data_IF_381658009336
#
_entry.id   IF_381658009336
#
_cell.length_a   1.000
_cell.length_b   1.000
_cell.length_c   1.000
_cell.angle_alpha   90.00
_cell.angle_beta   90.00
_cell.angle_gamma   90.00
#
_symmetry.space_group_name_H-M   'P 1'
#
loop_
_entity.id
_entity.type
_entity.pdbx_description
1 polymer ?
#
# COMPACT_ATOMS: atom_id res chain seq x y z
N UNK A 1 -16.50 -7.35 -2.51
CA UNK A 1 -16.12 -8.00 -2.01
C UNK A 1 -14.57 -7.88 -0.57
N UNK A 2 -13.98 -9.07 0.00
CA UNK A 2 -12.59 -9.17 0.42
C UNK A 2 -11.54 -9.99 0.10
N UNK A 3 -10.50 -9.17 0.39
CA UNK A 3 -9.37 -10.69 0.29
C UNK A 3 -8.79 -10.55 1.38
N UNK A 4 -8.05 -11.68 1.96
CA UNK A 4 -7.35 -12.16 3.20
C UNK A 4 -6.06 -12.98 2.35
N UNK A 5 -4.78 -12.36 2.87
CA UNK A 5 -3.72 -13.49 2.35
C UNK A 5 -2.65 -13.44 3.72
N UNK A 6 -1.95 -14.90 3.60
CA UNK A 6 -1.20 -15.10 4.31
C UNK A 6 -0.42 -16.07 3.84
N UNK A 7 1.01 -16.31 4.93
CA UNK A 7 1.94 -17.75 4.36
C UNK A 7 1.23 -18.49 3.32
N UNK A 8 1.28 -18.74 2.16
CA UNK A 8 1.07 -19.78 1.11
C UNK A 8 -0.73 -19.70 0.80
N UNK A 9 -1.30 -18.83 1.41
CA UNK A 9 -2.84 -18.60 0.89
C UNK A 9 -3.53 -17.49 0.48
N UNK A 10 -4.46 -16.86 -0.46
CA UNK A 10 -5.57 -16.22 -0.70
C UNK A 10 -6.59 -16.59 -0.84
N UNK A 11 -7.42 -15.71 0.19
CA UNK A 11 -9.18 -16.17 0.17
C UNK A 11 -9.63 -14.70 -0.63
N UNK A 12 -10.27 -14.69 -1.39
CA UNK A 12 -11.37 -13.64 -1.99
C UNK A 12 -12.83 -13.98 -1.55
N UNK A 13 -13.63 -13.42 -0.77
CA UNK A 13 -15.06 -13.70 -0.45
C UNK A 13 -15.79 -12.59 -0.60
N UNK A 14 -17.09 -12.67 -0.58
CA UNK A 14 -18.08 -11.63 -0.26
C UNK A 14 -19.48 -11.99 -1.53
N UNK A 15 -19.93 -10.96 -1.72
CA UNK A 15 -21.13 -10.96 -2.33
C UNK A 15 -20.91 -9.67 -3.41
N UNK A 16 -21.64 -10.28 -5.30
CA UNK A 16 -21.23 -9.31 -6.12
C UNK A 16 -22.39 -10.15 -6.66
N UNK A 17 -23.50 -8.54 -7.65
CA UNK A 17 -24.49 -8.37 -8.12
C UNK A 17 -24.02 -8.45 -9.04
N UNK A 18 -24.13 -8.83 -10.72
CA UNK A 18 -23.61 -8.32 -11.60
C UNK A 18 -24.03 -9.01 -12.87
N UNK A 19 -24.45 -8.63 -13.87
CA UNK A 19 -24.60 -8.85 -15.48
C UNK A 19 -23.62 -9.99 -16.26
N UNK A 20 -22.43 -9.12 -15.22
CA UNK A 20 -20.67 -10.45 -16.00
C UNK A 20 -21.10 -11.75 -15.46
N UNK A 21 -20.38 -12.73 -16.81
CA UNK A 21 -20.22 -14.10 -16.01
C UNK A 21 -19.08 -15.02 -16.75
N UNK A 22 -18.28 -14.41 -15.71
CA UNK A 22 -16.66 -14.91 -15.04
C UNK A 22 -16.57 -16.17 -14.38
N UNK A 23 -16.22 -17.16 -15.03
CA UNK A 23 -16.10 -18.49 -14.68
C UNK A 23 -14.83 -18.78 -12.86
N UNK A 24 -14.95 -19.70 -12.23
CA UNK A 24 -14.14 -19.69 -11.00
C UNK A 24 -12.68 -19.69 -11.27
N UNK A 25 -12.17 -19.84 -12.61
CA UNK A 25 -10.83 -20.38 -13.28
C UNK A 25 -10.54 -19.08 -13.35
N UNK A 26 -11.31 -18.20 -14.35
CA UNK A 26 -10.83 -16.93 -14.45
C UNK A 26 -10.76 -15.58 -13.67
N UNK A 27 -11.17 -15.91 -12.45
CA UNK A 27 -11.14 -15.85 -11.31
C UNK A 27 -10.05 -15.72 -10.38
N UNK A 28 -9.62 -17.04 -10.48
CA UNK A 28 -8.89 -17.49 -9.50
C UNK A 28 -7.25 -17.14 -10.66
N UNK A 29 -7.39 -17.18 -12.07
CA UNK A 29 -6.69 -16.81 -13.34
C UNK A 29 -6.40 -15.26 -12.43
N UNK A 30 -7.00 -14.02 -12.23
CA UNK A 30 -7.09 -12.46 -12.28
C UNK A 30 -6.54 -12.37 -11.00
N UNK A 31 -6.77 -13.01 -9.45
CA UNK A 31 -6.15 -13.53 -8.36
C UNK A 31 -4.83 -13.82 -8.77
N UNK A 32 -4.04 -15.05 -9.42
CA UNK A 32 -2.58 -14.93 -9.36
C UNK A 32 -2.11 -14.06 -10.40
N UNK A 33 -2.67 -13.76 -11.39
CA UNK A 33 -2.10 -12.47 -12.26
C UNK A 33 -1.65 -11.33 -10.75
N UNK A 34 -2.97 -10.73 -10.78
CA UNK A 34 -2.54 -9.76 -9.99
C UNK A 34 -1.30 -10.10 -8.75
N UNK A 35 -1.46 -10.95 -7.86
CA UNK A 35 -0.10 -11.65 -7.01
C UNK A 35 0.97 -11.33 -7.58
N UNK A 36 1.38 -11.53 -8.72
CA UNK A 36 2.28 -11.95 -9.47
C UNK A 36 2.92 -10.33 -10.15
N UNK A 37 1.53 -9.29 -10.38
CA UNK A 37 2.31 -8.13 -10.97
C UNK A 37 2.33 -7.35 -9.73
N UNK A 38 1.96 -7.28 -8.33
CA UNK A 38 2.62 -7.03 -7.10
C UNK A 38 4.11 -7.41 -6.92
N UNK A 39 4.39 -8.32 -7.39
CA UNK A 39 5.69 -9.14 -7.29
C UNK A 39 6.13 -9.82 -5.97
N UNK A 40 5.12 -10.75 -6.47
CA UNK A 40 5.47 -12.16 -5.44
C UNK A 40 4.71 -13.50 -6.84
N UNK A 41 6.24 -13.54 -7.08
CA UNK A 41 6.14 -14.19 -8.09
C UNK A 41 7.41 -15.17 -7.84
N UNK A 42 7.95 -15.31 -6.63
CA UNK A 42 9.33 -16.06 -6.27
C UNK A 42 8.84 -16.53 -5.25
N UNK A 43 9.01 -18.24 -4.89
CA UNK A 43 8.58 -19.18 -3.98
C UNK A 43 9.69 -18.84 -2.37
N UNK A 44 10.93 -17.67 -2.94
CA UNK A 44 11.40 -17.80 -1.34
C UNK A 44 10.82 -16.54 -0.66
N UNK A 45 9.99 -15.95 -1.27
CA UNK A 45 9.12 -15.11 -0.57
C UNK A 45 7.85 -15.67 0.61
N UNK A 46 7.73 -17.43 0.42
CA UNK A 46 6.58 -18.15 0.93
C UNK A 46 4.94 -17.63 0.80
N UNK A 47 4.74 -16.63 -0.01
CA UNK A 47 3.44 -16.22 -0.50
C UNK A 47 4.26 -16.05 -2.78
N UNK A 48 3.57 -17.03 -3.17
CA UNK A 48 4.00 -17.00 -4.80
C UNK A 48 2.69 -17.66 -5.49
N UNK A 49 2.37 -16.38 -6.27
CA UNK A 49 1.07 -16.11 -7.48
C UNK A 49 0.83 -17.62 -8.41
N UNK A 50 2.15 -18.26 -8.38
CA UNK A 50 1.92 -19.31 -9.21
C UNK A 50 1.63 -20.66 -8.45
N UNK A 51 1.88 -20.87 -7.03
CA UNK A 51 1.80 -21.92 -6.32
C UNK A 51 0.74 -21.72 -4.86
N UNK A 52 0.54 -20.43 -4.25
CA UNK A 52 -0.20 -20.09 -2.91
C UNK A 52 -1.63 -20.77 -3.81
N UNK A 53 -2.05 -21.01 -2.48
CA UNK A 53 -3.32 -21.91 -2.01
C UNK A 53 -4.46 -20.79 -2.41
N UNK A 54 -5.12 -20.59 -3.61
CA UNK A 54 -6.02 -19.35 -3.82
C UNK A 54 -7.94 -20.07 -3.80
N UNK A 55 -8.41 -19.34 -2.67
CA UNK A 55 -9.73 -19.99 -2.20
C UNK A 55 -10.46 -18.82 -2.59
N UNK A 56 -11.90 -19.40 -3.42
CA UNK A 56 -12.99 -18.15 -3.58
C UNK A 56 -14.54 -18.46 -2.71
N UNK A 57 -14.95 -17.52 -2.50
CA UNK A 57 -16.48 -17.75 -2.14
C UNK A 57 -17.19 -16.46 -2.32
N UNK A 58 -17.27 -16.05 -3.31
CA UNK A 58 -18.13 -15.35 -4.03
C UNK A 58 -19.37 -15.67 -4.06
N UNK A 59 -20.53 -15.00 -4.14
CA UNK A 59 -22.24 -15.26 -3.97
C UNK A 59 -22.98 -14.03 -5.05
N UNK A 60 -24.28 -14.20 -5.18
CA UNK A 60 -24.62 -12.81 -5.38
C UNK A 60 -25.48 -12.48 -4.01
N UNK A 61 -25.54 -11.12 -4.26
CA UNK A 61 -25.81 -10.06 -2.91
C UNK A 61 -27.18 -10.78 -2.69
N UNK A 62 -27.71 -10.90 -1.36
CA UNK A 62 -29.30 -11.04 -0.77
C UNK A 62 -30.26 -10.17 -1.90
N UNK A 63 -31.38 -10.80 -2.08
CA UNK A 63 -32.73 -9.90 -2.45
C UNK A 63 -32.85 -8.96 -1.75
N UNK A 64 -32.95 -9.17 -0.46
CA UNK A 64 -33.25 -7.85 0.41
C UNK A 64 -32.33 -7.08 0.29
N UNK A 65 -31.51 -7.26 0.34
CA UNK A 65 -30.25 -5.72 0.40
C UNK A 65 -30.56 -5.45 -1.32
N UNK A 66 -30.08 -6.07 -2.27
CA UNK A 66 -30.71 -5.47 -3.75
C UNK A 66 -31.94 -4.55 -3.92
N UNK A 67 -32.32 -4.82 -3.18
CA UNK A 67 -33.78 -4.20 -3.21
C UNK A 67 -33.69 -2.51 -2.33
N UNK A 68 -32.92 -2.44 -1.99
CA UNK A 68 -31.82 -0.66 -1.74
C UNK A 68 -31.34 -0.70 -2.45
N UNK A 69 -30.44 -1.52 -2.90
CA UNK A 69 -29.52 -0.66 -3.88
C UNK A 69 -29.65 -0.58 -5.64
N UNK A 70 -30.90 -1.76 -6.00
CA UNK A 70 -31.31 -1.33 -7.47
C UNK A 70 -32.70 -0.89 -7.19
N UNK A 71 -32.56 0.14 -7.57
CA UNK A 71 -33.99 0.89 -7.04
C UNK A 71 -34.89 1.08 -8.77
N UNK A 72 -34.14 0.60 -9.57
CA UNK A 72 -34.98 0.49 -11.10
C UNK A 72 -35.02 1.60 -11.89
N UNK A 73 -34.11 2.69 -11.26
CA UNK A 73 -34.16 3.91 -11.92
C UNK A 73 -32.73 4.64 -12.21
N UNK A 74 -32.04 5.90 -12.25
CA UNK A 74 -31.21 5.80 -12.17
C UNK A 74 -30.05 6.21 -11.59
N UNK A 75 -30.64 6.39 -10.03
CA UNK A 75 -29.79 6.60 -8.66
C UNK A 75 -29.66 5.49 -8.05
N UNK A 76 -28.43 4.63 -7.64
CA UNK A 76 -28.05 3.18 -6.87
C UNK A 76 -28.00 3.88 -5.80
N UNK A 77 -29.05 2.78 -4.98
CA UNK A 77 -28.76 3.23 -3.24
C UNK A 77 -27.39 2.79 -2.58
N UNK A 78 -27.10 2.79 -1.20
CA UNK A 78 -26.23 2.32 -0.49
C UNK A 78 -27.05 0.98 -0.36
N UNK A 79 -25.41 -0.26 -0.19
CA UNK A 79 -26.06 -1.64 0.45
C UNK A 79 -25.97 -1.42 2.05
N UNK A 80 -25.59 0.02 2.73
CA UNK A 80 -25.19 -0.20 4.41
C UNK A 80 -25.50 1.34 4.51
N UNK A 81 -25.25 1.70 5.83
CA UNK A 81 -24.95 2.95 6.34
C UNK A 81 -24.08 3.16 6.01
N UNK A 82 -23.28 4.54 6.04
CA UNK A 82 -22.25 5.12 6.07
C UNK A 82 -21.54 6.13 6.44
N UNK A 83 -20.48 6.82 7.00
CA UNK A 83 -20.00 8.16 6.80
C UNK A 83 -18.77 8.40 6.31
N UNK A 84 -18.90 9.43 5.09
CA UNK A 84 -18.08 9.99 4.96
C UNK A 84 -16.87 11.02 4.98
N UNK A 85 -15.87 11.17 4.99
CA UNK A 85 -15.21 12.36 5.41
C UNK A 85 -14.09 12.89 3.81
N UNK A 86 -14.80 14.04 4.02
CA UNK A 86 -13.42 14.77 2.71
C UNK A 86 -12.45 15.58 3.53
N UNK A 87 -11.20 15.70 3.00
CA UNK A 87 -10.40 16.51 3.48
C UNK A 87 -9.34 17.46 1.83
N UNK A 88 -8.93 18.76 1.98
CA UNK A 88 -8.34 18.98 0.99
C UNK A 88 -7.63 20.28 1.46
N UNK A 89 -6.64 20.43 0.89
CA UNK A 89 -5.06 21.36 1.53
C UNK A 89 -4.71 22.03 0.18
N UNK A 90 -4.10 23.33 0.30
CA UNK A 90 -3.43 23.68 -0.74
C UNK A 90 -1.67 23.13 -1.01
N UNK A 91 -1.10 22.32 0.31
CA UNK A 91 0.15 22.02 0.79
C UNK A 91 0.94 21.35 -0.93
N UNK A 92 -0.17 20.68 -1.63
CA UNK A 92 0.43 19.77 -2.97
C UNK A 92 -0.74 19.66 -4.12
N UNK A 93 0.34 19.50 -5.02
CA UNK A 93 -0.67 19.30 -6.46
C UNK A 93 -2.20 18.74 -6.48
N UNK A 94 -1.78 17.37 -5.60
CA UNK A 94 -3.21 16.60 -5.72
C UNK A 94 -3.91 16.70 -4.48
N UNK A 95 -3.85 18.24 -3.65
CA UNK A 95 -4.79 18.62 -2.56
C UNK A 95 -4.48 17.73 -1.53
N UNK A 96 -4.11 17.04 -1.40
CA UNK A 96 -3.65 15.94 -0.70
C UNK A 96 -2.61 16.83 0.98
N UNK A 97 -2.86 16.37 2.40
CA UNK A 97 -1.24 16.88 2.98
C UNK A 97 -0.04 16.54 2.86
N UNK A 98 0.57 16.82 2.91
CA UNK A 98 2.05 16.98 2.34
C UNK A 98 2.87 15.59 2.73
N UNK A 99 2.65 15.43 4.20
CA UNK A 99 3.16 14.01 4.82
C UNK A 99 3.01 12.58 4.50
N UNK A 100 1.09 12.78 3.82
CA UNK A 100 0.72 11.32 3.12
C UNK A 100 1.16 11.54 1.64
N UNK A 101 1.11 12.54 1.23
CA UNK A 101 1.76 12.39 -0.40
C UNK A 101 3.24 12.05 -0.48
N UNK A 102 4.26 12.40 -0.01
CA UNK A 102 5.10 12.35 0.22
C UNK A 102 5.69 10.79 0.32
N UNK A 103 5.36 10.41 1.66
CA UNK A 103 5.06 8.90 1.72
C UNK A 103 4.82 8.27 0.43
N UNK A 104 3.89 8.49 0.00
CA UNK A 104 2.95 7.97 -1.26
C UNK A 104 4.19 7.94 -2.48
N UNK A 105 4.47 8.72 -2.78
CA UNK A 105 5.93 9.78 -3.08
C UNK A 105 7.03 8.38 -3.15
N UNK A 106 7.16 8.04 -1.63
CA UNK A 106 8.32 7.57 -1.36
C UNK A 106 8.26 5.81 -2.18
N UNK A 107 6.71 5.30 -1.44
CA UNK A 107 6.53 4.05 -1.69
C UNK A 107 6.49 3.66 -3.20
N UNK A 108 6.27 4.87 -3.98
CA UNK A 108 5.71 4.56 -5.46
C UNK A 108 7.10 4.66 -6.27
N UNK A 109 8.36 5.50 -5.73
CA UNK A 109 9.38 5.26 -6.24
C UNK A 109 10.33 4.10 -5.85
N UNK A 110 10.07 3.26 -4.16
CA UNK A 110 10.37 2.34 -4.13
C UNK A 110 10.18 0.98 -4.81
N UNK A 111 8.77 0.92 -5.17
CA UNK A 111 8.36 0.08 -6.26
C UNK A 111 9.24 0.19 -8.01
N UNK A 112 9.13 1.13 -8.41
CA UNK A 112 9.88 1.91 -9.49
C UNK A 112 11.35 1.26 -9.55
N UNK A 113 11.97 1.70 -8.70
CA UNK A 113 13.29 0.94 -8.42
C UNK A 113 13.52 -0.65 -8.36
N UNK A 114 12.69 -1.25 -7.29
CA UNK A 114 12.46 -2.82 -7.90
C UNK A 114 12.60 -3.15 -9.22
N UNK A 115 11.02 -2.84 -9.70
CA UNK A 115 10.34 -3.31 -10.79
C UNK A 115 11.82 -3.22 -12.07
N UNK A 116 12.07 -2.05 -12.21
CA UNK A 116 13.45 -1.73 -13.15
C UNK A 116 14.87 -2.16 -12.71
N UNK A 117 14.72 -3.16 -12.07
CA UNK A 117 16.25 -3.87 -11.14
C UNK A 117 17.08 -2.71 -10.97
N UNK A 118 16.90 -1.39 -10.77
CA UNK A 118 17.92 -0.51 -10.65
C UNK A 118 18.71 -0.94 -8.83
N UNK A 119 17.90 -1.43 -8.14
CA UNK A 119 18.08 -1.73 -6.98
C UNK A 119 17.47 -3.35 -6.08
N UNK A 120 17.97 -4.47 -6.95
CA UNK A 120 17.94 -5.94 -7.59
C UNK A 120 17.33 -7.03 -6.48
N UNK A 121 17.77 -6.45 -5.01
CA UNK A 121 17.71 -6.80 -4.17
C UNK A 121 16.46 -6.64 -3.20
N UNK A 122 15.96 -5.28 -3.80
CA UNK A 122 14.26 -5.02 -3.07
C UNK A 122 13.78 -6.08 -2.91
N UNK A 123 12.38 -6.60 -2.10
CA UNK A 123 11.35 -6.94 -2.15
C UNK A 123 9.95 -6.51 -1.64
N UNK A 124 9.12 -7.19 -2.36
CA UNK A 124 7.71 -6.32 -2.95
C UNK A 124 7.22 -5.19 -1.15
N UNK A 125 7.52 -5.78 0.17
CA UNK A 125 7.08 -5.00 1.29
C UNK A 125 7.47 -4.10 2.04
N UNK A 126 6.95 -2.97 1.87
CA UNK A 126 7.49 -1.14 1.88
C UNK A 126 6.95 -0.31 3.05
N UNK A 127 7.13 0.33 3.94
CA UNK A 127 6.37 1.19 4.12
C UNK A 127 7.36 2.61 4.39
N UNK A 128 6.50 3.92 4.54
CA UNK A 128 7.17 5.09 4.39
C UNK A 128 6.28 5.93 5.90
N UNK A 129 6.98 6.81 6.41
CA UNK A 129 6.28 7.47 7.07
C UNK A 129 7.62 9.13 7.33
N UNK A 130 6.39 10.18 7.22
CA UNK A 130 7.34 11.88 6.95
C UNK A 130 6.12 12.79 8.04
N UNK A 131 7.43 13.26 8.51
CA UNK A 131 6.94 13.87 9.85
C UNK A 131 7.32 15.38 9.21
N UNK A 132 6.70 16.41 9.34
CA UNK A 132 7.34 17.94 8.59
C UNK A 132 6.96 19.05 9.54
N UNK A 133 7.39 19.99 9.76
CA UNK A 133 7.82 21.30 10.82
C UNK A 133 6.92 22.12 9.27
N UNK A 134 5.96 23.03 10.22
CA UNK A 134 5.21 23.97 9.78
C UNK A 134 5.61 25.37 10.26
N UNK A 135 5.29 26.87 9.37
CA UNK A 135 5.48 27.69 10.00
C UNK A 135 3.79 27.70 10.47
N UNK A 136 3.90 29.17 11.27
CA UNK A 136 2.85 29.67 11.97
C UNK A 136 1.39 29.79 11.26
N UNK A 137 2.15 30.43 10.08
CA UNK A 137 1.18 30.54 8.44
C UNK A 137 0.56 29.13 8.28
N UNK A 138 1.19 27.66 8.26
CA UNK A 138 0.68 27.08 7.85
C UNK A 138 1.54 26.06 6.53
N UNK A 139 2.45 26.98 6.29
CA UNK A 139 3.39 26.37 5.10
C UNK A 139 4.48 24.93 6.18
N UNK A 140 5.24 24.51 5.26
CA UNK A 140 5.44 23.42 5.25
C UNK A 140 7.15 23.89 5.05
N UNK A 141 8.26 24.14 5.98
CA UNK A 141 9.43 24.57 5.77
C UNK A 141 10.02 23.64 6.14
N UNK A 142 10.42 22.48 6.69
CA UNK A 142 11.06 21.32 6.87
C UNK A 142 10.73 19.93 6.91
N UNK A 143 11.51 18.79 6.90
CA UNK A 143 11.00 17.44 7.46
C UNK A 143 12.15 17.47 8.76
N UNK A 144 10.99 16.85 10.09
CA UNK A 144 11.71 16.76 11.51
C UNK A 144 11.94 14.86 11.30
N UNK A 145 11.30 13.99 10.31
CA UNK A 145 11.64 12.83 9.97
C UNK A 145 11.55 12.07 8.77
N UNK A 146 11.81 11.10 8.35
CA UNK A 146 11.63 10.29 7.49
C UNK A 146 11.89 9.19 7.90
N UNK A 147 11.04 8.10 7.65
CA UNK A 147 11.28 6.82 8.28
C UNK A 147 10.90 5.65 6.80
N UNK A 148 11.88 4.89 6.70
CA UNK A 148 11.41 3.59 4.97
C UNK A 148 11.96 2.51 6.07
N UNK A 149 10.91 1.60 5.48
CA UNK A 149 11.33 0.27 5.78
C UNK A 149 10.85 -0.60 4.68
N UNK A 150 11.95 -0.96 4.14
CA UNK A 150 12.35 -2.27 3.06
C UNK A 150 12.48 -3.06 3.18
N UNK A 151 11.85 -4.17 2.66
CA UNK A 151 12.08 -5.68 2.50
C UNK A 151 12.92 -5.96 1.34
N UNK A 152 14.02 -6.64 1.49
CA UNK A 152 15.37 -7.14 0.82
C UNK A 152 15.48 -8.13 1.09
N UNK A 153 16.09 -9.04 -0.02
CA UNK A 153 17.12 -10.39 0.09
C UNK A 153 17.80 -10.55 1.16
N UNK A 154 18.49 -12.01 1.31
CA UNK A 154 19.52 -12.65 2.30
C UNK A 154 20.93 -11.69 1.66
N UNK A 155 20.88 -11.35 0.68
CA UNK A 155 22.90 -10.34 0.33
C UNK A 155 22.81 -9.14 0.80
N UNK A 156 20.98 -8.40 1.61
CA UNK A 156 21.54 -7.63 1.91
C UNK A 156 21.46 -7.49 3.94
N UNK A 157 21.63 -9.11 4.25
CA UNK A 157 21.33 -8.77 5.90
C UNK A 157 22.69 -8.31 6.81
N UNK A 158 23.74 -8.63 5.80
CA UNK A 158 24.83 -8.00 6.83
C UNK A 158 25.36 -6.60 6.18
N UNK A 159 24.74 -6.12 5.07
CA UNK A 159 25.29 -5.00 4.21
C UNK A 159 24.10 -4.04 4.35
N UNK A 160 23.87 -4.07 5.62
CA UNK A 160 22.73 -3.00 5.42
C UNK A 160 22.96 -1.66 5.75
N UNK A 161 24.22 -0.84 5.78
CA UNK A 161 25.23 0.46 5.41
C UNK A 161 24.86 0.48 3.85
N UNK A 162 24.95 -0.59 2.99
CA UNK A 162 25.08 -0.12 1.67
C UNK A 162 23.10 -0.17 1.03
N UNK A 163 22.64 -0.65 1.97
CA UNK A 163 20.76 -0.25 1.81
C UNK A 163 20.85 1.09 1.82
N UNK A 164 21.41 0.86 2.96
CA UNK A 164 21.08 2.70 3.41
C UNK A 164 21.20 4.15 2.56
N UNK A 165 22.32 3.57 1.64
CA UNK A 165 23.14 4.78 1.24
C UNK A 165 22.67 4.67 -0.52
N UNK A 166 22.05 3.32 -0.90
CA UNK A 166 21.34 3.41 -2.17
C UNK A 166 20.10 4.43 -2.09
N UNK A 167 19.34 3.49 -1.02
CA UNK A 167 18.16 4.48 -0.47
C UNK A 167 18.42 5.77 -0.72
N UNK A 168 19.42 6.91 0.34
CA UNK A 168 19.55 7.50 0.15
C UNK A 168 19.68 7.93 -1.33
N UNK A 169 20.98 7.72 -2.13
CA UNK A 169 21.41 7.83 -3.54
C UNK A 169 20.24 7.63 -4.48
N UNK A 170 19.29 6.81 -4.69
CA UNK A 170 18.72 6.47 -5.82
C UNK A 170 16.89 7.19 -5.44
N UNK A 171 16.59 6.70 -3.99
CA UNK A 171 15.10 7.07 -3.70
C UNK A 171 14.60 8.74 -2.71
N UNK A 172 16.06 9.06 -1.83
CA UNK A 172 15.32 10.00 -1.28
C UNK A 172 15.44 11.45 -2.13
N UNK A 173 17.14 11.24 -2.62
CA UNK A 173 17.63 11.81 -3.70
C UNK A 173 16.91 12.62 -4.88
N UNK A 174 15.43 11.40 -5.28
CA UNK A 174 14.54 11.72 -6.48
C UNK A 174 13.51 11.99 -6.00
N UNK A 175 12.94 12.34 -4.63
CA UNK A 175 11.62 12.20 -4.69
C UNK A 175 11.66 13.55 -3.41
N UNK A 176 12.41 13.29 -2.60
CA UNK A 176 12.72 14.63 -1.44
C UNK A 176 12.96 15.82 -2.06
N UNK A 177 12.14 16.97 -1.97
CA UNK A 177 12.97 18.41 -2.57
C UNK A 177 14.23 18.94 -1.24
N UNK A 178 15.29 18.84 -1.85
CA UNK A 178 16.92 19.25 -0.82
C UNK A 178 16.32 20.47 -0.02
N UNK A 179 15.91 21.24 -0.59
CA UNK A 179 15.72 22.45 0.64
C UNK A 179 14.72 21.81 1.99
N UNK A 180 14.04 20.77 2.14
CA UNK A 180 13.16 20.13 3.34
C UNK A 180 14.40 19.62 3.62
N UNK A 181 15.16 18.51 3.43
CA UNK A 181 16.22 18.37 4.33
C UNK A 181 17.45 19.45 4.56
N UNK A 182 17.15 18.84 5.94
CA UNK A 182 18.60 19.65 6.59
C UNK A 182 18.85 18.91 7.67
N UNK A 183 19.70 19.55 8.82
CA UNK A 183 21.11 18.49 9.65
C UNK A 183 20.16 18.28 10.83
N UNK A 184 19.06 18.89 10.98
CA UNK A 184 18.05 18.33 11.95
C UNK A 184 17.32 16.84 11.77
N UNK A 185 17.35 16.65 10.66
CA UNK A 185 16.02 15.96 9.90
C UNK A 185 16.40 14.58 10.03
N UNK A 186 15.55 13.82 10.93
CA UNK A 186 16.12 12.56 11.61
C UNK A 186 15.43 11.18 10.34
N UNK A 187 16.47 10.43 9.96
CA UNK A 187 16.66 9.63 8.55
C UNK A 187 16.34 8.22 9.31
N UNK A 188 15.84 7.41 9.03
CA UNK A 188 15.34 6.08 9.73
C UNK A 188 15.30 4.82 8.63
N UNK A 189 16.25 4.39 8.24
CA UNK A 189 15.91 3.22 6.87
C UNK A 189 16.21 2.27 7.77
N UNK A 190 15.41 1.10 7.61
CA UNK A 190 15.39 -0.16 7.89
C UNK A 190 15.85 -0.05 9.82
N UNK A 191 15.92 0.82 10.21
CA UNK A 191 15.37 1.24 12.02
C UNK A 191 15.55 0.02 13.14
N UNK A 192 14.84 -0.78 12.47
CA UNK A 192 14.69 -2.55 13.73
C UNK A 192 16.28 -3.45 12.99
N UNK A 193 17.06 -2.69 11.60
CA UNK A 193 18.08 -4.00 11.16
C UNK A 193 17.46 -4.34 10.41
N UNK A 194 18.00 -5.59 9.63
CA UNK A 194 17.31 -6.61 8.43
C UNK A 194 15.53 -6.86 8.47
N UNK A 195 15.29 -7.20 7.24
CA UNK A 195 13.68 -6.88 6.85
C UNK A 195 13.94 -7.72 5.72
N UNK A 196 14.39 -9.25 5.51
CA UNK A 196 14.24 -10.17 4.85
C UNK A 196 12.45 -10.94 4.68
N UNK A 197 11.90 -11.12 6.32
CA UNK A 197 10.96 -11.74 5.87
C UNK A 197 9.70 -10.35 5.74
N UNK A 198 8.99 -10.48 5.07
CA UNK A 198 7.82 -9.48 4.92
C UNK A 198 6.54 -10.45 3.72
N UNK A 199 5.47 -8.98 3.68
CA UNK A 199 4.46 -9.72 2.98
C UNK A 199 3.85 -10.34 3.88
N UNK A 200 3.01 -11.51 3.12
CA UNK A 200 1.88 -12.70 3.56
C UNK A 200 2.19 -13.34 4.14
N UNK A 201 3.76 -13.69 3.84
CA UNK A 201 4.63 -14.66 5.12
C UNK A 201 4.97 -13.63 6.43
N UNK A 202 5.40 -12.70 6.59
CA UNK A 202 5.57 -11.94 7.59
C UNK A 202 4.25 -11.07 8.33
N UNK A 203 3.17 -10.93 7.95
CA UNK A 203 1.82 -10.55 8.81
C UNK A 203 1.02 -10.95 7.29
N UNK A 204 -0.21 -11.16 8.21
CA UNK A 204 -1.21 -11.23 7.57
C UNK A 204 -2.20 -10.37 6.57
N UNK A 205 -2.50 -9.96 5.79
CA UNK A 205 -3.11 -9.29 5.25
C UNK A 205 -4.86 -8.72 4.61
N UNK A 206 -5.52 -8.19 4.86
CA UNK A 206 -6.69 -8.18 5.27
C UNK A 206 -7.32 -6.90 4.39
N UNK A 207 -8.30 -6.80 3.07
CA UNK A 207 -8.89 -5.38 2.35
C UNK A 207 -9.53 -4.67 3.77
N UNK A 208 -9.35 -3.25 3.59
CA UNK A 208 -9.68 -2.17 4.47
C UNK A 208 -9.07 -2.09 5.64
N UNK A 209 -8.10 -2.84 5.98
CA UNK A 209 -7.13 -2.36 7.27
C UNK A 209 -5.96 -1.55 7.27
N UNK A 210 -5.88 -1.00 6.11
CA UNK A 210 -4.88 0.47 6.07
C UNK A 210 -5.88 1.83 5.59
N UNK A 211 -6.86 2.11 6.91
CA UNK A 211 -7.56 3.24 6.31
C UNK A 211 -6.93 4.56 6.89
N UNK A 212 -5.98 4.37 7.36
CA UNK A 212 -5.15 6.01 7.44
C UNK A 212 -4.36 6.16 6.21
N UNK A 213 -3.63 5.23 6.05
CA UNK A 213 -2.97 5.28 4.55
C UNK A 213 -4.13 5.66 2.74
N UNK A 214 -5.21 5.15 3.43
CA UNK A 214 -6.22 4.95 2.48
C UNK A 214 -7.02 6.65 2.08
N UNK A 215 -6.83 7.09 3.39
CA UNK A 215 -7.23 8.60 3.68
C UNK A 215 -6.09 9.63 3.61
N UNK A 216 -5.98 10.12 4.60
CA UNK A 216 -5.39 11.63 4.60
C UNK A 216 -4.47 11.89 5.92
N UNK A 217 -3.55 10.16 6.00
CA UNK A 217 -2.65 9.63 6.65
C UNK A 217 -2.49 10.15 7.97
N UNK A 218 -3.92 10.77 8.30
CA UNK A 218 -4.02 10.91 10.20
C UNK A 218 -4.57 12.51 10.09
N UNK A 219 -4.60 13.27 9.04
CA UNK A 219 -4.55 14.82 8.95
C UNK A 219 -6.24 15.48 9.20
N UNK A 220 -6.89 14.47 8.60
CA UNK A 220 -8.84 14.53 8.42
C UNK A 220 -9.31 12.93 9.35
N UNK A 221 -10.26 13.58 9.54
CA UNK A 221 -11.16 12.51 10.55
C UNK A 221 -11.14 11.08 9.60
N UNK A 222 -11.85 10.08 9.72
CA UNK A 222 -11.93 8.66 9.04
C UNK A 222 -13.07 8.25 9.34
N UNK A 223 -14.10 7.07 8.97
CA UNK A 223 -15.12 6.55 9.65
C UNK A 223 -14.87 5.21 10.18
N UNK A 224 -13.66 4.92 10.58
CA UNK A 224 -13.34 3.86 10.89
C UNK A 224 -12.39 3.04 10.40
#
# INVERSE_FOLDING_TARGET
CETCVTTDFCMVFGEITSSAHISKEEIEKIIRDTIIEIGYDNPDLEFDGHTCIVQTRLHEQSADINQGVDRGDEESGAGDQGMMFGNATNETESLMPYPIDLARKLTNKLTELRESGEIPYLRPDGKAQVSVNYDKEGNVVSLDAVVLSTQHDETMSDNQEQLKEDIREKLFKAVIPDELMNENTKEHINPTGKFEIGGPHGDAGLTGRKIIVDTYGGYARHGG
#
